data_IF_332934186203
#
_entry.id   IF_332934186203
#
_cell.length_a   1.000
_cell.length_b   1.000
_cell.length_c   1.000
_cell.angle_alpha   90.00
_cell.angle_beta   90.00
_cell.angle_gamma   90.00
#
_symmetry.space_group_name_H-M   'P 1'
#
loop_
_entity.id
_entity.type
_entity.pdbx_description
1 polymer ?
#
# COMPACT_ATOMS: atom_id res chain seq x y z
N UNK A 1 -2.73 14.31 -12.67
CA UNK A 1 -2.72 13.70 -13.52
C UNK A 1 -0.99 13.56 -13.07
N UNK A 2 -0.16 12.79 -12.74
CA UNK A 2 0.83 12.57 -12.67
C UNK A 2 1.87 12.79 -13.52
N UNK A 3 3.02 13.64 -13.20
CA UNK A 3 3.92 13.55 -14.68
C UNK A 3 4.86 12.50 -13.86
N UNK A 4 5.62 11.92 -14.78
CA UNK A 4 6.51 10.78 -14.94
C UNK A 4 7.97 11.45 -15.04
N UNK A 5 9.33 10.93 -14.03
CA UNK A 5 10.56 11.22 -14.23
C UNK A 5 10.99 9.76 -14.41
N UNK A 6 11.43 8.93 -15.86
CA UNK A 6 12.22 8.09 -15.73
C UNK A 6 13.90 8.57 -15.22
N UNK A 7 13.85 7.67 -14.16
CA UNK A 7 15.59 7.61 -13.93
C UNK A 7 16.07 5.93 -14.85
N UNK A 8 16.72 6.19 -15.70
CA UNK A 8 17.01 5.07 -16.48
C UNK A 8 18.29 5.09 -17.11
N UNK A 9 19.01 4.43 -17.37
CA UNK A 9 20.63 4.81 -18.39
C UNK A 9 20.29 4.22 -19.71
N UNK A 10 18.94 3.40 -19.97
CA UNK A 10 18.13 3.13 -20.86
C UNK A 10 17.08 3.27 -21.80
N UNK A 11 17.44 3.96 -22.30
CA UNK A 11 16.35 4.56 -23.45
C UNK A 11 14.96 4.17 -24.04
N UNK A 12 15.65 3.01 -24.33
CA UNK A 12 14.76 1.76 -25.04
C UNK A 12 13.61 1.41 -23.77
N UNK A 13 13.78 1.81 -22.18
CA UNK A 13 12.76 1.32 -21.20
C UNK A 13 11.32 2.78 -21.09
N UNK A 14 11.93 4.08 -22.05
CA UNK A 14 11.09 5.20 -22.06
C UNK A 14 10.11 4.44 -22.99
N UNK A 15 10.54 3.66 -24.35
CA UNK A 15 9.46 3.71 -25.37
C UNK A 15 8.65 2.64 -24.79
N UNK A 16 9.04 1.78 -24.20
CA UNK A 16 7.91 0.62 -23.18
C UNK A 16 6.87 0.88 -22.63
N UNK A 17 7.35 2.13 -21.42
CA UNK A 17 6.62 2.86 -20.69
C UNK A 17 5.50 3.40 -21.33
N UNK A 18 5.89 4.10 -22.37
CA UNK A 18 4.80 4.89 -23.76
C UNK A 18 4.07 4.23 -23.82
N UNK A 19 4.32 2.73 -24.04
CA UNK A 19 2.95 1.71 -24.68
C UNK A 19 2.36 1.77 -23.47
N UNK A 20 2.53 1.82 -22.04
CA UNK A 20 1.36 1.59 -21.54
C UNK A 20 1.21 3.12 -20.87
N UNK A 21 0.94 4.04 -21.51
CA UNK A 21 0.33 5.35 -21.26
C UNK A 21 0.83 6.38 -20.08
N UNK A 22 2.36 5.53 -19.97
CA UNK A 22 3.26 6.08 -19.17
C UNK A 22 4.31 6.70 -19.95
N UNK A 23 4.10 8.51 -19.48
CA UNK A 23 4.99 9.32 -20.58
C UNK A 23 5.90 9.78 -19.56
N UNK A 24 7.33 9.60 -19.59
CA UNK A 24 8.65 9.83 -18.27
C UNK A 24 9.19 10.41 -19.32
N UNK A 25 9.74 11.57 -18.34
CA UNK A 25 10.65 12.33 -19.06
C UNK A 25 12.58 11.52 -18.45
N UNK A 26 12.78 11.30 -19.56
CA UNK A 26 14.06 10.32 -19.32
C UNK A 26 15.50 11.13 -18.31
N UNK A 27 16.29 10.76 -17.62
CA UNK A 27 17.01 11.81 -17.32
C UNK A 27 18.20 11.21 -16.41
N UNK A 28 19.28 10.99 -16.80
CA UNK A 28 20.64 10.63 -16.08
C UNK A 28 21.06 11.25 -14.95
N UNK A 29 22.41 10.56 -14.44
CA UNK A 29 22.98 10.80 -13.15
C UNK A 29 23.17 12.55 -12.84
N UNK A 30 23.21 13.50 -13.88
CA UNK A 30 23.16 14.72 -13.22
C UNK A 30 21.84 15.01 -12.53
N UNK A 31 20.69 14.70 -12.65
CA UNK A 31 19.75 15.04 -11.90
C UNK A 31 19.53 15.92 -10.75
N UNK A 32 19.08 16.74 -10.67
CA UNK A 32 18.83 17.56 -9.24
C UNK A 32 17.29 17.54 -8.56
N UNK A 33 17.14 16.63 -8.06
CA UNK A 33 15.91 16.40 -7.06
C UNK A 33 15.43 18.16 -6.73
N UNK A 34 15.77 18.77 -6.11
CA UNK A 34 15.10 20.15 -6.05
C UNK A 34 14.68 20.65 -7.33
N UNK A 35 15.03 20.24 -8.64
CA UNK A 35 13.74 20.98 -9.74
C UNK A 35 12.73 19.90 -9.60
N UNK A 36 12.25 18.97 -8.42
CA UNK A 36 11.26 18.09 -8.50
C UNK A 36 10.23 18.69 -7.44
N UNK A 37 11.26 19.24 -6.20
CA UNK A 37 10.65 19.74 -4.95
C UNK A 37 9.74 20.71 -5.40
N UNK A 38 9.56 21.26 -6.59
CA UNK A 38 8.57 22.61 -6.88
C UNK A 38 7.22 22.05 -7.18
N UNK A 39 6.95 21.08 -7.88
CA UNK A 39 6.25 19.88 -8.20
C UNK A 39 5.72 19.30 -7.85
N UNK A 40 4.42 18.91 -7.00
CA UNK A 40 4.12 17.95 -6.25
C UNK A 40 3.49 16.88 -6.94
N UNK A 41 3.35 17.36 -8.06
CA UNK A 41 2.47 16.48 -9.58
C UNK A 41 3.67 15.83 -10.17
N UNK A 42 5.05 15.09 -9.36
CA UNK A 42 5.55 14.42 -10.54
C UNK A 42 6.32 13.23 -9.41
N UNK A 43 6.17 11.89 -10.45
CA UNK A 43 6.10 10.69 -9.28
C UNK A 43 7.67 10.35 -10.17
N UNK A 44 8.40 9.89 -9.51
CA UNK A 44 9.92 8.97 -10.32
C UNK A 44 9.74 7.50 -10.16
N UNK A 45 10.09 7.26 -11.43
CA UNK A 45 10.07 5.78 -12.09
C UNK A 45 11.53 5.70 -12.06
N UNK A 46 11.81 4.62 -11.07
CA UNK A 46 13.17 3.79 -10.85
C UNK A 46 13.55 2.77 -11.78
N UNK A 47 14.77 2.72 -12.29
CA UNK A 47 14.91 1.38 -13.77
C UNK A 47 15.90 0.67 -13.24
N UNK A 48 15.56 -0.35 -12.43
CA UNK A 48 16.53 -1.08 -11.75
C UNK A 48 16.79 -2.66 -12.62
N UNK A 49 16.61 -2.73 -13.92
CA UNK A 49 16.85 -3.92 -14.68
C UNK A 49 18.20 -3.61 -14.99
N UNK A 50 19.02 -3.08 -14.98
CA UNK A 50 20.55 -2.23 -15.83
C UNK A 50 21.37 -2.94 -14.46
N UNK A 51 22.59 -4.07 -14.83
CA UNK A 51 23.60 -4.44 -13.73
C UNK A 51 23.76 -3.16 -12.96
N UNK A 52 23.80 -3.27 -11.42
CA UNK A 52 24.52 -2.36 -10.50
C UNK A 52 24.08 -1.23 -10.29
N UNK A 53 22.74 -0.92 -10.61
CA UNK A 53 21.99 0.27 -10.59
C UNK A 53 21.94 1.23 -9.52
N UNK A 54 21.26 -0.56 -8.72
CA UNK A 54 20.85 0.39 -6.88
C UNK A 54 22.38 1.06 -6.37
N UNK A 55 22.71 0.43 -6.89
CA UNK A 55 24.31 1.10 -6.07
C UNK A 55 24.53 2.83 -7.00
N UNK A 56 24.42 2.84 -8.06
CA UNK A 56 24.90 3.63 -8.70
C UNK A 56 23.55 4.75 -8.40
N UNK A 57 22.14 4.44 -8.39
CA UNK A 57 21.62 5.65 -8.17
C UNK A 57 21.18 5.84 -6.52
N UNK A 58 21.71 5.29 -5.68
CA UNK A 58 21.98 5.14 -4.32
C UNK A 58 21.86 6.70 -3.63
N UNK A 59 22.69 7.46 -4.17
CA UNK A 59 22.42 9.00 -3.84
C UNK A 59 21.69 9.61 -3.98
N UNK A 60 20.90 9.18 -5.48
CA UNK A 60 19.64 10.20 -5.67
C UNK A 60 18.44 9.45 -5.26
N UNK A 61 18.33 7.81 -4.82
CA UNK A 61 17.30 6.95 -4.16
C UNK A 61 17.05 7.93 -2.90
N UNK A 62 18.08 8.03 -1.93
CA UNK A 62 18.25 8.74 -0.78
C UNK A 62 17.50 10.18 -0.71
N UNK A 63 18.00 10.99 -1.98
CA UNK A 63 17.56 12.30 -2.04
C UNK A 63 15.99 12.45 -2.30
N UNK A 64 15.41 11.54 -2.76
CA UNK A 64 14.24 11.14 -3.40
C UNK A 64 13.28 10.92 -1.90
N UNK A 65 13.87 9.82 -1.32
CA UNK A 65 13.07 9.37 -0.32
C UNK A 65 13.17 10.70 0.92
N UNK A 66 14.35 11.13 0.96
CA UNK A 66 14.42 12.47 2.25
C UNK A 66 13.32 13.66 1.81
N UNK A 67 13.32 13.36 0.32
CA UNK A 67 12.71 14.85 -0.18
C UNK A 67 10.92 13.96 -0.23
N UNK A 68 10.82 13.13 0.27
CA UNK A 68 9.18 12.69 0.43
C UNK A 68 8.55 12.76 -1.11
N UNK A 69 9.06 12.75 -2.27
CA UNK A 69 8.87 12.18 -3.01
C UNK A 69 8.39 10.99 -3.63
N UNK A 70 6.89 10.71 -4.25
CA UNK A 70 6.42 9.33 -4.72
C UNK A 70 7.49 8.69 -5.86
N UNK A 71 7.37 7.74 -5.49
CA UNK A 71 8.84 7.06 -5.83
C UNK A 71 8.05 5.29 -6.13
N UNK A 72 8.66 4.96 -7.46
CA UNK A 72 8.53 3.49 -7.77
C UNK A 72 9.73 2.76 -8.53
N UNK A 73 9.83 1.49 -8.25
CA UNK A 73 10.51 0.62 -9.11
C UNK A 73 10.16 0.09 -10.33
N UNK A 74 10.61 0.39 -11.13
CA UNK A 74 10.30 -0.94 -12.18
C UNK A 74 11.63 -2.17 -12.22
N UNK A 75 11.32 -3.46 -12.45
CA UNK A 75 12.17 -4.39 -12.18
C UNK A 75 12.44 -5.69 -13.09
N UNK A 76 12.99 -6.54 -14.30
CA UNK A 76 11.97 -8.06 -14.33
C UNK A 76 12.90 -8.83 -13.13
N UNK A 77 14.01 -8.56 -12.42
CA UNK A 77 14.49 -9.75 -11.25
C UNK A 77 14.21 -9.37 -10.03
N UNK A 78 13.17 -9.00 -9.66
CA UNK A 78 13.08 -8.55 -7.97
C UNK A 78 13.75 -9.11 -7.05
N UNK A 79 14.03 -10.37 -7.28
CA UNK A 79 14.36 -11.20 -6.25
C UNK A 79 15.20 -10.89 -6.11
N UNK A 80 16.59 -10.31 -6.63
CA UNK A 80 18.26 -10.35 -6.59
C UNK A 80 17.94 -9.02 -5.84
N UNK A 81 17.10 -7.95 -5.97
CA UNK A 81 17.21 -6.85 -5.19
C UNK A 81 16.49 -6.65 -3.99
N UNK A 82 15.88 -7.50 -3.92
CA UNK A 82 14.57 -7.44 -2.63
C UNK A 82 14.71 -6.95 -0.97
N UNK A 83 16.04 -7.17 -1.00
CA UNK A 83 16.98 -6.90 0.30
C UNK A 83 17.20 -5.15 0.14
N UNK A 84 17.78 -4.85 -1.22
CA UNK A 84 17.84 -3.43 -1.48
C UNK A 84 16.81 -3.05 -1.37
N UNK A 85 15.86 -3.05 -2.05
CA UNK A 85 14.92 -2.08 -2.43
C UNK A 85 14.41 -2.21 -0.84
N UNK A 86 13.85 -3.15 0.21
CA UNK A 86 13.41 -2.54 1.15
C UNK A 86 14.39 -1.70 2.15
N UNK A 87 15.70 -1.97 2.12
CA UNK A 87 16.83 -1.10 2.73
C UNK A 87 16.53 0.12 2.74
N UNK A 88 16.00 0.73 1.14
CA UNK A 88 15.70 2.23 0.59
C UNK A 88 14.53 2.49 0.78
N UNK A 89 13.53 1.67 1.19
CA UNK A 89 11.86 1.86 1.49
C UNK A 89 11.75 1.88 -0.13
N UNK A 90 12.14 1.28 -0.85
CA UNK A 90 10.90 1.24 -2.31
C UNK A 90 10.19 -0.20 -2.16
N UNK A 91 9.13 0.35 -2.16
CA UNK A 91 8.30 -1.07 -1.78
C UNK A 91 7.23 -1.16 -3.19
N UNK A 92 6.81 0.13 -3.76
CA UNK A 92 5.96 -0.25 -4.67
C UNK A 92 7.11 -0.47 -5.68
N UNK A 93 6.91 -1.33 -6.95
CA UNK A 93 7.98 -2.21 -7.87
C UNK A 93 7.11 -2.86 -8.99
N UNK A 94 7.34 -2.44 -10.34
CA UNK A 94 6.48 -3.00 -11.21
C UNK A 94 7.44 -3.62 -12.30
N UNK A 95 6.83 -5.40 -12.65
CA UNK A 95 7.88 -5.74 -13.58
C UNK A 95 7.03 -5.08 -15.09
N UNK A 96 7.70 -5.58 -15.82
CA UNK A 96 7.17 -5.27 -17.57
C UNK A 96 5.59 -5.80 -17.77
N UNK A 97 5.25 -6.91 -17.22
CA UNK A 97 4.25 -7.48 -17.78
C UNK A 97 2.97 -6.44 -16.89
N UNK A 98 3.09 -5.57 -15.96
CA UNK A 98 2.55 -5.23 -15.18
C UNK A 98 2.64 -3.62 -15.15
N UNK A 99 3.48 -2.59 -16.33
CA UNK A 99 3.45 -1.20 -16.46
C UNK A 99 2.35 -0.29 -16.89
N UNK A 100 0.77 -1.36 -17.47
CA UNK A 100 -0.02 -0.99 -17.22
C UNK A 100 -0.87 -0.77 -16.14
N UNK A 101 -0.35 -0.90 -14.88
CA UNK A 101 -1.06 -0.70 -13.70
C UNK A 101 -0.22 0.80 -13.14
N UNK A 102 0.63 1.38 -13.81
CA UNK A 102 1.72 2.09 -13.02
C UNK A 102 0.41 3.79 -13.34
N UNK A 103 -0.05 4.31 -14.32
CA UNK A 103 -1.07 5.42 -13.96
C UNK A 103 -2.29 5.03 -12.74
N UNK A 104 -2.64 4.03 -13.03
CA UNK A 104 -3.78 3.65 -12.04
C UNK A 104 -3.30 3.62 -10.53
N UNK A 105 -1.75 2.98 -10.22
CA UNK A 105 -1.54 3.50 -8.86
C UNK A 105 -1.39 4.70 -8.90
N UNK A 106 -1.19 6.07 -9.77
CA UNK A 106 -0.97 7.01 -8.86
C UNK A 106 -2.29 7.48 -9.13
N UNK A 107 -3.22 7.07 -9.55
CA UNK A 107 -4.69 7.67 -9.56
C UNK A 107 -5.34 8.12 -8.39
N UNK A 108 -5.42 9.45 -8.12
CA UNK A 108 -6.42 9.61 -6.69
C UNK A 108 -7.09 8.66 -6.23
N UNK A 109 -7.70 8.32 -5.53
CA UNK A 109 -7.99 7.23 -5.05
C UNK A 109 -8.83 7.70 -4.01
N UNK A 110 -9.90 7.57 -3.80
CA UNK A 110 -10.91 7.80 -2.70
C UNK A 110 -11.75 6.23 -1.76
N UNK A 111 -10.92 6.10 -0.99
CA UNK A 111 -11.16 4.90 -0.17
C UNK A 111 -12.65 4.84 0.87
N UNK A 112 -12.71 3.54 0.29
CA UNK A 112 -14.22 3.52 1.02
C UNK A 112 -13.90 3.50 2.74
N UNK A 113 -13.05 3.05 3.37
CA UNK A 113 -12.20 2.79 4.54
C UNK A 113 -11.34 3.47 5.08
N UNK A 114 -11.53 4.64 5.96
CA UNK A 114 -9.86 5.40 6.61
C UNK A 114 -9.89 4.75 7.62
N UNK A 115 -8.29 5.29 7.61
CA UNK A 115 -8.07 5.13 9.37
C UNK A 115 -6.54 5.79 9.28
N UNK A 116 -5.93 5.58 10.75
CA UNK A 116 -4.52 6.64 10.82
C UNK A 116 -3.97 5.37 11.70
N UNK A 117 -2.72 5.62 10.94
CA UNK A 117 -1.67 4.51 11.43
C UNK A 117 -0.34 5.12 11.98
N UNK A 118 -0.07 5.16 13.27
CA UNK A 118 0.79 6.14 13.83
C UNK A 118 2.21 5.15 13.12
N UNK A 119 3.61 5.60 13.07
CA UNK A 119 4.77 4.88 12.51
C UNK A 119 6.36 5.38 13.72
N UNK A 120 6.05 4.45 14.91
CA UNK A 120 7.43 5.19 15.62
C UNK A 120 8.49 4.21 15.04
N UNK A 121 9.14 4.97 14.24
CA UNK A 121 10.66 4.82 13.62
C UNK A 121 11.49 6.22 12.99
N UNK A 122 12.65 6.50 13.23
CA UNK A 122 13.52 7.63 13.44
C UNK A 122 14.48 7.06 11.93
N UNK A 123 13.93 6.05 11.44
CA UNK A 123 15.00 5.36 9.74
C UNK A 123 13.84 5.88 8.92
N UNK A 124 14.35 7.21 8.39
CA UNK A 124 13.80 7.72 6.62
C UNK A 124 13.42 7.13 5.78
N UNK A 125 13.99 5.70 5.42
CA UNK A 125 13.84 4.58 4.49
C UNK A 125 12.65 3.64 5.19
N UNK A 126 12.41 3.00 6.09
CA UNK A 126 11.52 2.38 6.47
C UNK A 126 10.34 3.64 6.63
N UNK A 127 10.19 4.67 7.25
CA UNK A 127 8.85 5.41 7.64
C UNK A 127 8.50 5.94 5.78
N UNK A 128 9.74 5.84 5.29
CA UNK A 128 9.01 6.16 4.09
C UNK A 128 8.45 5.27 2.91
N UNK A 129 8.80 4.17 2.84
CA UNK A 129 8.34 2.64 2.81
C UNK A 129 7.23 2.24 2.98
N UNK A 130 6.83 2.14 4.56
CA UNK A 130 5.54 2.31 5.41
C UNK A 130 4.62 3.16 5.01
N UNK A 131 5.04 4.15 4.93
CA UNK A 131 3.70 5.53 4.53
C UNK A 131 3.43 5.15 3.40
N UNK A 132 4.26 5.12 2.32
CA UNK A 132 3.75 4.25 1.12
C UNK A 132 3.01 3.15 0.81
N UNK A 133 2.90 2.43 1.59
CA UNK A 133 2.17 1.30 1.75
C UNK A 133 1.01 1.42 2.18
N UNK A 134 0.79 2.53 3.32
CA UNK A 134 -0.21 2.96 4.18
C UNK A 134 -0.71 4.01 3.14
N UNK A 135 -0.55 4.82 2.35
CA UNK A 135 -1.26 5.69 2.03
C UNK A 135 -1.99 5.43 0.45
N UNK A 136 -1.47 4.28 -0.10
CA UNK A 136 -1.33 3.61 -1.25
C UNK A 136 -3.24 3.14 -0.92
N UNK A 137 -3.23 2.62 -0.01
CA UNK A 137 -4.26 1.75 0.33
C UNK A 137 -5.76 3.48 1.18
N UNK A 138 -5.21 4.68 1.07
CA UNK A 138 -6.21 5.55 1.68
C UNK A 138 -6.02 5.80 3.06
N UNK A 139 -4.84 5.17 3.79
CA UNK A 139 -5.09 5.34 4.83
C UNK A 139 -4.08 6.81 5.76
N UNK A 140 -3.86 7.31 6.43
CA UNK A 140 -3.15 8.39 7.08
C UNK A 140 -1.97 7.67 7.89
N UNK A 141 -0.93 7.90 7.23
CA UNK A 141 0.69 7.29 8.29
C UNK A 141 0.59 8.87 8.67
N UNK A 142 0.79 8.46 10.17
CA UNK A 142 1.65 9.25 10.65
C UNK A 142 2.83 9.16 11.38
N UNK A 143 4.02 9.61 11.58
CA UNK A 143 5.53 9.71 11.79
C UNK A 143 5.66 10.23 12.85
N UNK A 144 6.00 9.62 14.14
CA UNK A 144 6.13 10.45 15.57
C UNK A 144 7.57 9.63 15.80
N UNK A 145 8.43 11.07 16.90
CA UNK A 145 9.31 10.99 16.76
C UNK A 145 9.56 10.15 18.29
N UNK A 146 8.84 9.60 18.99
CA UNK A 146 9.08 8.62 20.43
C UNK A 146 7.56 8.28 21.09
N UNK A 147 8.34 7.56 21.68
CA UNK A 147 6.82 6.78 22.18
C UNK A 147 6.00 7.50 22.89
N UNK A 148 6.48 8.46 23.92
CA UNK A 148 5.60 9.60 24.43
C UNK A 148 4.87 10.49 23.56
N UNK A 149 5.46 10.99 22.65
CA UNK A 149 5.31 12.00 21.52
C UNK A 149 3.77 11.01 20.79
N UNK A 150 3.46 9.78 20.78
CA UNK A 150 2.68 8.92 20.38
C UNK A 150 1.40 8.49 21.77
N UNK A 151 1.91 8.67 22.78
CA UNK A 151 0.97 8.43 23.59
C UNK A 151 0.05 9.53 24.25
N UNK A 152 0.70 11.01 23.71
CA UNK A 152 0.28 12.09 23.74
C UNK A 152 -0.92 12.36 22.60
N UNK A 153 -0.94 11.69 21.62
CA UNK A 153 -1.89 11.68 20.19
C UNK A 153 -3.29 11.45 21.02
N UNK A 154 -3.95 12.58 21.06
CA UNK A 154 -5.65 12.75 21.64
C UNK A 154 -6.47 11.77 19.91
N UNK A 155 -6.04 11.89 19.04
CA UNK A 155 -6.80 11.30 18.00
C UNK A 155 -6.72 9.48 18.13
N UNK A 156 -7.91 8.85 17.60
CA UNK A 156 -8.31 7.81 17.56
C UNK A 156 -7.36 7.01 16.32
N UNK A 157 -6.15 6.68 16.66
CA UNK A 157 -5.22 5.20 15.75
C UNK A 157 -5.84 4.05 15.74
N UNK A 158 -6.12 3.84 14.49
CA UNK A 158 -6.28 2.76 14.26
C UNK A 158 -5.45 1.40 14.55
N UNK A 159 -4.22 1.59 14.44
CA UNK A 159 -3.05 1.01 14.21
C UNK A 159 -1.77 1.63 14.77
N UNK A 160 -0.73 0.98 15.29
CA UNK A 160 0.58 1.63 16.15
C UNK A 160 1.81 1.02 15.23
N UNK A 161 2.62 0.88 14.49
CA UNK A 161 3.80 0.18 14.46
C UNK A 161 4.88 0.80 15.45
N UNK A 162 5.85 -0.30 15.84
CA UNK A 162 6.92 0.24 16.49
C UNK A 162 8.24 -0.75 16.34
N UNK A 163 9.30 0.26 15.71
CA UNK A 163 10.30 -0.41 15.92
C UNK A 163 11.32 -0.48 16.62
N UNK A 164 11.03 -1.66 16.96
CA UNK A 164 11.99 -2.42 18.20
C UNK A 164 13.59 -2.38 18.24
N UNK A 165 13.98 -2.09 17.34
CA UNK A 165 15.24 -1.94 17.41
C UNK A 165 15.71 -0.38 18.05
N UNK A 166 14.78 0.63 17.86
CA UNK A 166 14.88 2.18 18.51
C UNK A 166 13.71 2.17 20.15
N UNK A 167 13.16 1.44 20.46
CA UNK A 167 12.17 1.75 21.07
C UNK A 167 12.19 0.26 22.43
N UNK A 168 12.36 0.33 23.24
CA UNK A 168 12.56 -1.36 24.60
C UNK A 168 11.22 -1.62 24.30
N UNK A 169 11.34 -3.19 24.27
CA UNK A 169 9.90 -3.89 24.54
C UNK A 169 9.67 -3.54 25.77
N UNK A 170 10.42 -3.21 27.31
CA UNK A 170 10.09 -3.44 28.40
C UNK A 170 9.29 -2.14 28.61
N UNK A 171 9.74 -0.62 27.52
CA UNK A 171 9.35 0.17 27.79
C UNK A 171 7.83 0.11 27.13
N UNK A 172 7.53 -0.66 25.86
CA UNK A 172 6.37 -0.28 25.63
C UNK A 172 5.35 -1.22 26.25
N UNK A 173 5.91 -2.58 26.55
CA UNK A 173 5.18 -2.89 28.06
C UNK A 173 4.65 -2.40 28.91
N UNK A 174 5.40 -1.50 29.66
CA UNK A 174 5.23 -0.70 30.56
C UNK A 174 3.63 0.65 29.93
N UNK A 175 4.36 0.94 29.19
CA UNK A 175 3.49 2.26 28.43
C UNK A 175 2.00 1.53 28.24
N UNK A 176 1.82 0.19 27.70
CA UNK A 176 0.41 -0.77 27.45
C UNK A 176 -0.18 -1.12 28.49
N UNK A 177 0.34 -1.62 29.64
CA UNK A 177 0.15 -1.92 31.10
C UNK A 177 -0.57 -0.77 31.70
N UNK A 178 0.11 -0.08 31.78
CA UNK A 178 -0.29 1.63 32.32
C UNK A 178 -1.56 1.74 31.06
N UNK A 179 -2.17 1.59 30.60
CA UNK A 179 -3.26 1.99 29.09
C UNK A 179 -2.68 3.15 28.63
N UNK A 180 -1.72 3.54 28.80
CA UNK A 180 -0.76 4.64 28.08
C UNK A 180 -0.58 5.21 26.33
N UNK A 181 -0.54 3.68 25.67
CA UNK A 181 -1.07 2.98 24.96
C UNK A 181 -2.30 2.39 24.61
N UNK A 182 -3.14 2.57 23.12
CA UNK A 182 -4.30 2.80 23.91
C UNK A 182 -4.58 0.99 23.82
N UNK A 183 -5.18 0.69 24.56
CA UNK A 183 -5.39 -0.77 24.41
C UNK A 183 -6.49 -1.41 23.75
N UNK A 184 -7.14 -0.28 22.97
CA UNK A 184 -8.22 -0.82 21.34
C UNK A 184 -7.50 -0.83 20.28
N UNK A 185 -6.11 -0.52 20.31
CA UNK A 185 -5.37 -0.26 19.14
C UNK A 185 -4.51 -1.13 18.60
N UNK A 186 -4.72 -1.56 17.45
CA UNK A 186 -3.61 -3.48 16.79
C UNK A 186 -2.11 -2.43 16.89
N UNK A 187 -1.67 -2.98 17.71
CA UNK A 187 0.23 -3.17 17.59
C UNK A 187 0.72 -3.89 17.06
N UNK A 188 1.66 -3.58 16.17
CA UNK A 188 2.51 -4.10 15.19
C UNK A 188 3.81 -3.73 15.62
N UNK A 189 4.56 -4.88 16.33
CA UNK A 189 6.34 -4.68 16.38
C UNK A 189 6.63 -5.28 15.86
N UNK A 190 8.34 -4.39 15.30
CA UNK A 190 8.76 -5.02 14.05
C UNK A 190 10.19 -4.38 14.62
N UNK A 191 11.04 -5.08 13.71
CA UNK A 191 13.07 -4.36 13.29
C UNK A 191 13.25 -4.78 12.24
N UNK A 192 14.15 -3.64 12.35
CA UNK A 192 14.93 -3.36 10.83
C UNK A 192 15.68 -4.22 10.23
N UNK A 193 16.68 -4.91 11.29
CA UNK A 193 17.90 -5.62 10.95
C UNK A 193 17.47 -6.94 11.21
N UNK A 194 17.66 -8.15 9.88
CA UNK A 194 17.40 -9.14 9.91
C UNK A 194 18.46 -9.87 11.05
N UNK A 195 19.67 -9.55 11.01
CA UNK A 195 21.07 -9.91 12.41
C UNK A 195 20.35 -9.39 13.79
N UNK A 196 19.39 -8.69 13.99
CA UNK A 196 18.84 -9.25 15.56
C UNK A 196 18.25 -10.23 15.80
N UNK A 197 19.34 -10.60 16.79
CA UNK A 197 19.39 -11.95 17.48
C UNK A 197 17.58 -12.70 18.31
N UNK A 198 16.72 -11.70 17.86
CA UNK A 198 15.38 -11.86 18.42
C UNK A 198 14.22 -11.25 17.15
N UNK A 199 14.35 -11.55 16.41
CA UNK A 199 13.36 -11.70 14.95
C UNK A 199 12.47 -12.37 15.70
N UNK A 200 10.90 -12.87 15.42
CA UNK A 200 9.89 -13.51 15.49
C UNK A 200 10.02 -13.93 17.31
N UNK A 201 10.56 -13.46 17.81
CA UNK A 201 10.43 -13.42 19.26
C UNK A 201 8.89 -12.73 19.84
N UNK A 202 8.67 -13.23 21.51
CA UNK A 202 7.10 -13.16 21.31
C UNK A 202 7.36 -12.46 23.03
N UNK A 203 6.57 -11.24 22.97
CA UNK A 203 6.62 -10.11 24.14
C UNK A 203 5.23 -10.81 24.38
N UNK A 204 5.33 -10.94 25.53
CA UNK A 204 4.16 -10.84 26.66
C UNK A 204 3.46 -9.40 27.42
N UNK A 205 2.86 -9.15 26.53
CA UNK A 205 1.84 -7.68 27.11
C UNK A 205 0.78 -8.22 28.09
N UNK A 206 1.21 -8.60 28.92
CA UNK A 206 0.01 -8.88 30.06
C UNK A 206 -0.81 -9.96 30.05
N UNK A 207 -1.61 -10.31 29.02
CA UNK A 207 -1.99 -11.39 28.11
C UNK A 207 -2.54 -11.65 27.06
N UNK A 208 -1.83 -10.53 26.00
CA UNK A 208 -1.66 -10.45 24.39
C UNK A 208 -0.31 -10.67 24.23
N UNK A 209 0.10 -12.65 23.67
CA UNK A 209 1.16 -12.85 23.15
C UNK A 209 1.52 -11.45 21.58
N UNK A 210 2.32 -10.87 21.90
CA UNK A 210 3.31 -10.35 20.19
C UNK A 210 4.14 -10.67 19.46
N UNK A 211 4.15 -10.76 18.13
CA UNK A 211 5.01 -11.60 17.26
C UNK A 211 6.25 -10.16 17.39
N UNK A 212 7.59 -9.91 16.98
CA UNK A 212 8.44 -9.09 16.60
C UNK A 212 8.82 -9.70 14.83
N UNK A 213 8.29 -8.78 14.15
CA UNK A 213 8.06 -8.81 13.29
C UNK A 213 9.21 -8.25 12.27
N UNK A 214 9.61 -8.57 10.85
CA UNK A 214 10.88 -8.04 9.94
C UNK A 214 10.31 -7.04 9.26
N UNK A 215 10.73 -5.99 9.09
CA UNK A 215 10.24 -5.36 8.16
C UNK A 215 9.72 -5.35 6.97
N UNK A 216 10.05 -6.21 6.65
CA UNK A 216 9.40 -7.14 5.18
C UNK A 216 8.06 -7.25 5.39
N UNK A 217 7.90 -8.25 6.36
CA UNK A 217 6.95 -8.70 7.28
C UNK A 217 5.92 -7.54 7.29
N UNK A 218 6.02 -6.75 7.96
CA UNK A 218 5.27 -5.80 8.36
C UNK A 218 4.45 -5.64 6.58
N UNK A 219 5.65 -5.23 6.03
CA UNK A 219 5.10 -4.53 4.22
C UNK A 219 4.15 -5.75 3.78
N UNK A 220 4.52 -6.64 4.02
CA UNK A 220 3.22 -7.95 3.36
C UNK A 220 2.44 -7.55 4.59
N UNK A 221 2.26 -8.04 5.74
CA UNK A 221 0.85 -7.33 6.82
C UNK A 221 0.12 -6.57 6.54
N UNK A 222 0.56 -5.07 6.47
CA UNK A 222 -0.09 -4.05 6.29
C UNK A 222 -0.82 -4.31 4.41
N UNK A 223 0.00 -4.26 3.31
CA UNK A 223 -0.97 -4.97 2.28
C UNK A 223 -2.11 -5.21 2.18
N UNK A 224 -1.34 -6.98 2.88
CA UNK A 224 -3.11 -7.73 3.11
C UNK A 224 -4.29 -7.28 3.96
N UNK A 225 -3.99 -6.77 4.80
CA UNK A 225 -4.84 -6.46 5.78
C UNK A 225 -5.75 -5.22 5.11
N UNK A 226 -4.82 -4.10 4.49
CA UNK A 226 -5.50 -2.82 3.68
C UNK A 226 -6.17 -3.35 2.70
N UNK A 227 -5.93 -3.93 1.48
CA UNK A 227 -5.98 -4.37 0.73
C UNK A 227 -7.87 -5.47 1.02
N UNK A 228 -7.54 -6.31 1.93
CA UNK A 228 -8.84 -7.08 2.30
C UNK A 228 -10.05 -6.26 2.79
N UNK A 229 -9.86 -5.20 3.41
CA UNK A 229 -10.51 -4.29 4.12
C UNK A 229 -10.82 -3.45 2.98
N UNK A 230 -10.37 -3.17 2.41
CA UNK A 230 -10.64 -1.88 1.30
C UNK A 230 -11.44 -2.77 0.08
N UNK A 231 -10.78 -3.76 -0.32
CA UNK A 231 -11.61 -4.64 -1.09
C UNK A 231 -12.78 -5.42 -0.71
N UNK A 232 -13.07 -5.82 0.18
CA UNK A 232 -14.36 -6.55 0.79
C UNK A 232 -15.72 -5.52 1.26
N UNK A 233 -14.85 -4.07 1.40
CA UNK A 233 -16.04 -2.82 1.53
C UNK A 233 -16.32 -2.74 0.71
N UNK A 234 -15.88 -2.83 -1.09
CA UNK A 234 -16.38 -2.44 -2.04
C UNK A 234 -17.21 -3.97 -2.74
N UNK A 235 -17.02 -5.04 -2.56
CA UNK A 235 -17.72 -6.07 -2.75
C UNK A 235 -18.75 -6.03 -1.89
N UNK A 236 -18.84 -5.35 -0.64
CA UNK A 236 -19.81 -5.35 0.12
C UNK A 236 -20.98 -4.49 -0.36
N UNK A 237 -20.26 -3.19 -0.87
CA UNK A 237 -20.99 -2.27 -1.45
C UNK A 237 -21.88 -2.76 -2.81
N UNK A 238 -21.13 -3.42 -3.36
CA UNK A 238 -21.71 -3.97 -4.58
C UNK A 238 -22.96 -4.87 -4.18
N UNK A 239 -22.91 -5.91 -3.38
CA UNK A 239 -23.62 -7.28 -3.15
C UNK A 239 -24.69 -6.28 -2.39
N UNK A 240 -24.91 -5.17 -1.96
CA UNK A 240 -26.17 -4.30 -1.06
C UNK A 240 -26.70 -3.83 -2.46
N UNK A 241 -25.93 -2.88 -3.44
CA UNK A 241 -26.35 -2.71 -4.57
C UNK A 241 -27.45 -3.64 -5.39
N UNK A 242 -26.72 -4.58 -5.52
CA UNK A 242 -27.41 -5.43 -6.54
C UNK A 242 -28.67 -6.67 -5.67
N UNK A 243 -28.64 -5.69 -4.26
CA UNK A 243 -30.08 -6.35 -3.62
C UNK A 243 -29.83 -8.63 -3.88
N UNK A 244 -28.58 -8.72 -4.09
CA UNK A 244 -27.86 -10.19 -3.83
C UNK A 244 -28.80 -10.98 -2.64
N UNK A 245 -28.98 -10.55 -1.72
CA UNK A 245 -29.52 -10.96 -0.48
C UNK A 245 -30.98 -11.77 -1.01
N UNK A 246 -32.13 -10.90 -1.50
CA UNK A 246 -33.17 -11.12 -2.30
C UNK A 246 -33.06 -12.03 -3.39
N UNK A 247 -32.16 -12.07 -3.68
CA UNK A 247 -31.70 -12.93 -5.23
C UNK A 247 -31.03 -14.13 -5.12
N UNK A 248 -31.05 -14.77 -4.22
CA UNK A 248 -29.81 -15.90 -4.13
C UNK A 248 -30.12 -16.86 -4.98
N UNK A 249 -31.10 -16.75 -5.65
CA UNK A 249 -31.24 -17.78 -6.50
C UNK A 249 -30.70 -16.94 -8.46
N UNK A 250 -30.74 -15.97 -8.31
CA UNK A 250 -29.63 -15.41 -9.49
C UNK A 250 -28.38 -15.79 -9.66
N UNK A 251 -27.52 -16.17 -8.63
CA UNK A 251 -26.26 -16.53 -8.89
C UNK A 251 -26.19 -18.04 -8.89
N UNK A 252 -26.91 -18.48 -7.64
CA UNK A 252 -26.99 -20.50 -8.22
C UNK A 252 -27.44 -20.46 -8.64
N UNK A 253 -28.70 -20.59 -9.07
CA UNK A 253 -29.75 -21.13 -10.34
C UNK A 253 -29.51 -20.96 -11.57
N UNK A 254 -30.27 -21.70 -12.61
CA UNK A 254 -30.20 -20.76 -14.00
C UNK A 254 -31.21 -19.75 -14.30
N UNK A 255 -30.81 -19.39 -15.22
CA UNK A 255 -32.02 -18.23 -15.65
C UNK A 255 -33.69 -19.07 -15.58
N UNK A 256 -34.07 -20.05 -16.23
CA UNK A 256 -35.28 -20.00 -15.73
C UNK A 256 -35.80 -20.28 -14.19
N UNK A 257 -34.88 -20.72 -13.63
CA UNK A 257 -35.57 -20.95 -12.27
C UNK A 257 -35.54 -19.25 -11.50
N UNK A 258 -34.69 -18.53 -11.73
CA UNK A 258 -34.63 -16.86 -11.47
C UNK A 258 -35.97 -16.46 -11.99
N UNK A 259 -36.37 -16.87 -13.17
CA UNK A 259 -37.77 -16.20 -14.20
C UNK A 259 -39.00 -16.87 -13.17
N UNK A 260 -38.81 -18.29 -13.17
CA UNK A 260 -40.14 -19.00 -11.86
C UNK A 260 -40.23 -18.38 -10.95
N UNK A 261 -39.05 -17.96 -10.16
CA UNK A 261 -39.10 -17.46 -8.85
C UNK A 261 -38.98 -16.20 -8.06
N UNK A 262 -38.77 -15.60 -9.13
CA UNK A 262 -38.92 -14.03 -9.26
C UNK A 262 -40.10 -13.32 -9.88
N UNK A 263 -40.53 -13.86 -10.99
CA UNK A 263 -42.54 -13.23 -11.60
C UNK A 263 -42.08 -11.82 -11.90
N UNK A 264 -43.20 -11.52 -11.11
CA UNK A 264 -43.97 -10.41 -11.41
C UNK A 264 -43.09 -9.19 -9.87
N UNK A 265 -41.85 -9.88 -9.23
CA UNK A 265 -41.47 -9.29 -8.10
C UNK A 265 -40.45 -8.48 -8.83
N UNK A 266 -39.63 -9.02 -10.01
CA UNK A 266 -38.63 -8.53 -10.67
C UNK A 266 -38.48 -7.04 -10.55
N UNK A 267 -39.72 -6.60 -10.76
CA UNK A 267 -39.79 -5.22 -11.38
C UNK A 267 -40.34 -4.64 -10.06
N UNK A 268 -40.22 -5.25 -8.92
CA UNK A 268 -40.23 -4.34 -7.38
C UNK A 268 -38.85 -4.12 -7.00
N UNK A 269 -38.02 -5.45 -7.45
CA UNK A 269 -36.46 -4.85 -7.77
C UNK A 269 -36.07 -3.45 -7.72
N UNK A 270 -35.06 -2.96 -7.09
CA UNK A 270 -34.36 -1.64 -7.45
C UNK A 270 -33.90 -1.97 -9.00
N UNK A 271 -34.31 -1.23 -9.67
CA UNK A 271 -34.18 -1.24 -11.33
C UNK A 271 -32.32 -0.94 -11.56
N UNK A 272 -31.63 -1.70 -11.56
CA UNK A 272 -30.23 -2.08 -12.28
C UNK A 272 -29.71 -0.79 -13.97
N UNK A 273 -31.04 -0.93 -14.17
CA UNK A 273 -31.17 0.09 -15.54
C UNK A 273 -31.22 1.59 -15.08
N UNK A 274 -31.32 1.66 -13.83
CA UNK A 274 -31.57 3.63 -13.24
C UNK A 274 -29.93 3.97 -13.13
N UNK A 275 -29.96 5.19 -13.40
CA UNK A 275 -28.74 6.17 -14.28
C UNK A 275 -27.61 5.81 -12.60
N UNK A 276 -28.37 6.17 -11.55
CA UNK A 276 -27.55 6.06 -10.24
C UNK A 276 -27.04 4.73 -10.00
N UNK A 277 -27.86 3.82 -10.39
CA UNK A 277 -26.82 2.18 -10.02
C UNK A 277 -25.89 2.17 -11.01
N UNK A 278 -26.33 2.71 -11.94
CA UNK A 278 -25.43 2.41 -13.23
C UNK A 278 -24.25 2.90 -13.03
N UNK A 279 -24.06 4.39 -12.33
CA UNK A 279 -22.80 4.69 -11.74
C UNK A 279 -22.17 4.57 -10.60
N UNK A 280 -22.79 4.08 -9.37
CA UNK A 280 -22.40 3.37 -8.39
C UNK A 280 -22.07 2.15 -8.99
N UNK A 281 -22.13 1.03 -10.15
CA UNK A 281 -22.07 0.17 -10.33
C UNK A 281 -20.28 0.23 -10.96
N UNK A 282 -20.52 1.39 -11.57
CA UNK A 282 -19.39 2.24 -12.63
C UNK A 282 -18.20 2.11 -11.76
N UNK A 283 -18.62 3.07 -10.58
CA UNK A 283 -17.08 3.54 -9.84
C UNK A 283 -17.14 2.81 -8.71
N UNK A 284 -17.57 2.06 -8.12
CA UNK A 284 -17.03 0.47 -7.53
C UNK A 284 -16.28 0.10 -8.09
N UNK A 285 -16.46 -0.75 -9.32
CA UNK A 285 -15.50 -1.16 -10.39
C UNK A 285 -14.36 -0.78 -10.92
N UNK A 286 -14.46 0.89 -10.85
CA UNK A 286 -13.30 1.52 -11.00
C UNK A 286 -12.57 1.44 -9.88
N UNK A 287 -12.89 1.85 -8.55
CA UNK A 287 -12.36 2.05 -7.26
C UNK A 287 -11.71 0.17 -7.31
N UNK A 288 -12.16 -0.72 -7.33
CA UNK A 288 -11.89 -2.16 -7.65
C UNK A 288 -10.50 -2.62 -8.18
N UNK A 289 -10.73 -1.46 -9.75
CA UNK A 289 -9.41 -1.53 -10.75
C UNK A 289 -8.22 -0.85 -10.36
N UNK A 290 -8.56 0.22 -9.31
CA UNK A 290 -7.37 0.91 -8.21
C UNK A 290 -6.62 0.52 -7.76
N UNK A 291 -7.52 -0.13 -6.65
CA UNK A 291 -7.00 -1.24 -5.15
C UNK A 291 -6.09 -2.13 -6.10
N UNK A 292 -6.51 -2.91 -7.20
CA UNK A 292 -5.59 -4.02 -7.70
C UNK A 292 -4.18 -3.34 -8.06
N UNK A 293 -4.38 -2.43 -8.89
CA UNK A 293 -2.84 -1.53 -9.53
C UNK A 293 -2.06 -1.58 -8.10
N UNK A 294 -3.02 -0.76 -6.98
CA UNK A 294 -1.74 -0.87 -5.92
C UNK A 294 -1.46 -1.99 -5.33
N UNK A 295 -2.25 -3.44 -4.97
CA UNK A 295 -1.62 -4.22 -4.84
C UNK A 295 -0.92 -4.64 -5.92
N UNK A 296 -0.78 -4.79 -7.26
CA UNK A 296 0.29 -4.98 -7.94
C UNK A 296 1.45 -4.44 -8.16
N UNK A 297 1.51 -3.35 -7.38
CA UNK A 297 3.06 -2.57 -7.48
C UNK A 297 3.47 -3.59 -5.91
N UNK A 298 2.63 -3.82 -4.99
CA UNK A 298 3.29 -4.74 -3.92
C UNK A 298 3.71 -6.01 -3.88
N UNK A 299 3.11 -6.86 -5.20
CA UNK A 299 3.07 -8.36 -5.35
C UNK A 299 4.35 -8.55 -5.17
N UNK A 300 5.38 -8.68 -5.04
CA UNK A 300 6.92 -9.20 -5.22
C UNK A 300 7.10 -9.45 -3.45
N UNK A 301 6.33 -8.48 -2.95
CA UNK A 301 6.70 -8.85 -1.28
C UNK A 301 6.29 -10.01 -0.49
N UNK A 302 5.58 -10.92 -1.17
CA UNK A 302 5.06 -11.72 -1.10
C UNK A 302 6.15 -12.99 -1.40
N UNK A 303 6.70 -13.86 -0.74
CA UNK A 303 7.81 -15.32 -1.06
C UNK A 303 7.53 -15.97 -1.82
N UNK A 304 5.68 -16.28 -2.12
CA UNK A 304 5.17 -17.07 -3.10
C UNK A 304 5.25 -16.69 -4.25
N UNK A 305 6.30 -17.10 -5.18
CA UNK A 305 6.55 -17.25 -6.61
C UNK A 305 7.27 -18.65 -6.93
#
# INVERSE_FOLDING_TARGET
MHSFVLVSNNTAQQSELAKHSVIAECTSEDFSVNVLKQNSDIACIIDFNSSGMAVQYESLIKEIVTANLPCIGICSEIQSLKKTLIRYGITAVFRPSQYHYIPLFFKQYTPAITGTIALIDNNTFNTYGLSTVIQAFGYQAIVVDSLEACCDIHNVMDMVCINCSQVSTHEIATKYVAGKLPKKNALVLYKSEESDIFIHDIIKLHRIAKVIYTLEEVYALLVQLMFRQQLHSLLYSLYETSDMQRSTTAYKGSLRQLYLETGMEIFALPAITHTEAIELFRDNTERMHTILAKAAGFSWLSDNE
#
